data_IF_311523573332
#
_entry.id   IF_311523573332
#
_cell.length_a   1.000
_cell.length_b   1.000
_cell.length_c   1.000
_cell.angle_alpha   90.00
_cell.angle_beta   90.00
_cell.angle_gamma   90.00
#
_symmetry.space_group_name_H-M   'P 1'
#
loop_
_entity.id
_entity.type
_entity.pdbx_description
1 polymer ?
#
# COMPACT_ATOMS: atom_id res chain seq x y z
N UNK A 1 -21.74 2.69 -19.31
CA UNK A 1 -21.76 1.93 -17.79
C UNK A 1 -22.02 3.04 -16.91
N UNK A 2 -23.03 2.96 -15.91
CA UNK A 2 -23.57 3.57 -15.26
C UNK A 2 -22.41 3.85 -13.48
N UNK A 3 -21.76 4.72 -13.19
CA UNK A 3 -21.23 4.82 -12.59
C UNK A 3 -21.52 5.00 -11.50
N UNK A 4 -21.70 4.40 -10.05
CA UNK A 4 -22.38 4.26 -9.00
C UNK A 4 -20.91 4.50 -7.76
N UNK A 5 -20.32 4.74 -7.82
CA UNK A 5 -19.56 5.67 -7.06
C UNK A 5 -17.99 6.06 -7.70
N UNK A 6 -18.50 7.83 -7.90
CA UNK A 6 -17.85 8.80 -8.59
C UNK A 6 -16.10 8.87 -7.44
N UNK A 7 -16.07 8.03 -6.04
CA UNK A 7 -14.86 8.48 -5.64
C UNK A 7 -14.15 7.71 -6.25
N UNK A 8 -14.37 6.18 -6.52
CA UNK A 8 -13.46 5.09 -6.96
C UNK A 8 -13.69 4.65 -8.40
N UNK A 9 -14.59 4.70 -9.20
CA UNK A 9 -14.70 4.46 -10.39
C UNK A 9 -14.22 5.42 -11.67
N UNK A 10 -14.21 6.82 -10.81
CA UNK A 10 -13.83 8.15 -12.09
C UNK A 10 -12.17 7.88 -11.84
N UNK A 11 -11.48 8.16 -10.92
CA UNK A 11 -9.99 7.56 -11.17
C UNK A 11 -9.75 6.34 -11.56
N UNK A 12 -10.02 5.27 -11.23
CA UNK A 12 -9.70 4.43 -12.12
C UNK A 12 -9.96 4.62 -13.22
N UNK A 13 -10.82 4.55 -13.75
CA UNK A 13 -11.46 5.02 -15.52
C UNK A 13 -10.22 5.88 -16.20
N UNK A 14 -9.70 6.84 -15.41
CA UNK A 14 -8.60 7.86 -15.88
C UNK A 14 -7.43 6.88 -16.24
N UNK A 15 -7.05 6.26 -14.76
CA UNK A 15 -6.25 5.68 -14.93
C UNK A 15 -5.90 3.98 -15.94
N UNK A 16 -7.22 3.62 -15.85
CA UNK A 16 -7.22 2.51 -17.18
C UNK A 16 -6.81 2.88 -18.38
N UNK A 17 -7.40 4.24 -18.65
CA UNK A 17 -7.54 4.82 -20.31
C UNK A 17 -5.57 4.97 -20.24
N UNK A 18 -4.73 6.24 -19.21
CA UNK A 18 -3.76 5.83 -19.67
C UNK A 18 -2.62 4.42 -19.26
N UNK A 19 -3.65 3.24 -18.62
CA UNK A 19 -2.36 2.33 -19.01
C UNK A 19 -2.98 1.47 -20.53
N UNK A 20 -3.89 1.67 -21.14
CA UNK A 20 -4.16 1.34 -22.50
C UNK A 20 -3.17 1.72 -23.24
N UNK A 21 -2.27 3.19 -23.21
CA UNK A 21 -1.55 3.80 -23.91
C UNK A 21 -0.30 3.42 -23.27
N UNK A 22 -0.10 2.68 -22.28
CA UNK A 22 1.65 2.56 -21.90
C UNK A 22 1.90 1.62 -22.69
N UNK A 23 3.91 2.20 -22.90
CA UNK A 23 4.74 0.83 -23.64
C UNK A 23 4.95 -0.29 -22.39
N UNK A 24 5.04 -1.53 -22.35
CA UNK A 24 5.38 -1.95 -21.51
C UNK A 24 7.02 -2.14 -21.40
N UNK A 25 7.45 -1.94 -22.77
CA UNK A 25 8.99 -1.03 -22.57
C UNK A 25 9.68 -0.47 -21.40
N UNK A 26 8.87 0.93 -21.47
CA UNK A 26 9.18 1.72 -20.72
C UNK A 26 8.79 1.44 -19.14
N UNK A 27 7.95 0.41 -18.51
CA UNK A 27 7.43 -0.02 -17.19
C UNK A 27 8.72 -0.96 -16.95
N UNK A 28 9.19 -2.05 -17.46
CA UNK A 28 9.87 -2.91 -17.40
C UNK A 28 11.85 -2.55 -17.47
N UNK A 29 11.80 -1.04 -17.85
CA UNK A 29 13.19 -0.15 -17.82
C UNK A 29 12.77 0.58 -16.55
N UNK A 30 11.90 0.62 -16.33
CA UNK A 30 11.49 1.46 -14.46
C UNK A 30 11.38 0.62 -13.34
N UNK A 31 10.62 -0.61 -13.81
CA UNK A 31 10.03 -1.72 -12.42
C UNK A 31 10.77 -2.65 -12.37
N UNK A 32 11.75 -3.02 -12.04
CA UNK A 32 12.50 -4.50 -12.07
C UNK A 32 11.93 -5.53 -10.95
N UNK A 33 10.73 -4.89 -10.03
CA UNK A 33 9.99 -6.15 -9.60
C UNK A 33 9.10 -6.40 -10.46
N UNK A 34 8.32 -5.71 -11.14
CA UNK A 34 7.60 -5.98 -12.15
C UNK A 34 8.23 -7.17 -13.10
N UNK A 35 7.09 -7.98 -13.77
CA UNK A 35 7.54 -9.02 -14.44
C UNK A 35 6.62 -8.65 -15.66
N UNK A 36 7.05 -8.73 -17.02
CA UNK A 36 5.96 -8.65 -18.64
C UNK A 36 6.33 -10.21 -19.57
N UNK A 37 5.16 -10.82 -19.48
CA UNK A 37 5.53 -11.84 -20.58
C UNK A 37 4.77 -11.90 -22.07
N UNK A 38 5.01 -11.00 -22.20
CA UNK A 38 4.13 -10.35 -23.82
C UNK A 38 2.52 -10.02 -23.66
N UNK A 39 2.10 -9.97 -22.41
CA UNK A 39 0.74 -9.96 -22.47
C UNK A 39 -0.05 -9.26 -20.80
N UNK A 40 0.84 -9.66 -19.74
CA UNK A 40 0.27 -9.72 -18.81
C UNK A 40 1.57 -9.23 -17.45
N UNK A 41 1.34 -7.85 -17.09
CA UNK A 41 2.27 -7.68 -15.68
C UNK A 41 1.57 -8.35 -14.98
N UNK A 42 2.98 -8.87 -14.07
CA UNK A 42 3.05 -9.83 -12.43
C UNK A 42 3.59 -8.42 -11.74
N UNK A 43 2.77 -8.35 -10.53
CA UNK A 43 2.79 -7.63 -9.85
C UNK A 43 2.66 -8.07 -8.26
N UNK A 44 3.61 -8.09 -7.28
CA UNK A 44 3.51 -8.68 -6.07
C UNK A 44 2.88 -7.53 -5.06
N UNK A 45 2.24 -7.31 -4.39
CA UNK A 45 1.55 -6.28 -3.55
C UNK A 45 1.44 -7.13 -1.98
N UNK A 46 2.39 -6.71 -0.90
CA UNK A 46 2.10 -7.12 0.37
C UNK A 46 2.45 -9.09 0.36
N UNK A 47 2.94 -9.84 -0.72
CA UNK A 47 3.27 -11.15 -0.95
C UNK A 47 2.17 -11.66 -1.49
N UNK A 48 1.33 -10.76 -2.08
CA UNK A 48 0.21 -11.41 -3.06
C UNK A 48 0.47 -11.27 -4.59
N UNK A 49 0.67 -12.19 -5.67
CA UNK A 49 0.99 -11.55 -6.75
C UNK A 49 -0.21 -11.64 -7.55
N UNK A 50 -0.56 -10.56 -8.65
CA UNK A 50 -1.73 -10.09 -9.24
C UNK A 50 -1.09 -10.16 -10.77
N UNK A 51 -1.66 -10.69 -12.03
CA UNK A 51 -1.43 -10.82 -13.49
C UNK A 51 -2.74 -9.35 -13.37
N UNK A 52 -1.89 -8.21 -14.39
CA UNK A 52 -2.84 -7.62 -15.23
C UNK A 52 -2.85 -7.47 -16.36
N UNK A 53 -3.72 -7.54 -17.20
CA UNK A 53 -3.54 -7.90 -19.01
C UNK A 53 -3.03 -6.55 -19.11
N UNK A 54 -2.84 -6.14 -20.05
CA UNK A 54 -2.61 -5.57 -20.88
C UNK A 54 -2.59 -5.43 -22.41
N UNK A 55 -3.14 -4.46 -23.63
CA UNK A 55 -3.23 -3.30 -22.93
C UNK A 55 -4.79 -2.86 -22.33
N UNK A 56 -5.84 -4.04 -22.33
CA UNK A 56 -7.02 -4.19 -21.74
C UNK A 56 -7.12 -4.90 -20.28
N UNK A 57 -7.43 -4.00 -19.38
CA UNK A 57 -7.54 -3.71 -18.18
C UNK A 57 -7.99 -5.17 -17.73
N UNK A 58 -7.18 -6.24 -17.37
CA UNK A 58 -8.26 -6.99 -16.40
C UNK A 58 -6.76 -7.60 -15.49
N UNK A 59 -7.78 -7.59 -14.10
CA UNK A 59 -6.78 -8.22 -13.16
C UNK A 59 -7.00 -9.92 -12.67
N UNK A 60 -6.35 -10.71 -12.01
CA UNK A 60 -6.27 -11.58 -11.74
C UNK A 60 -5.84 -12.11 -10.51
N UNK A 61 -5.51 -12.64 -9.37
CA UNK A 61 -4.96 -13.02 -8.13
C UNK A 61 -4.11 -14.31 -8.35
N UNK A 62 -3.01 -14.25 -8.63
CA UNK A 62 -2.16 -15.28 -8.75
C UNK A 62 -2.35 -16.63 -7.90
N UNK A 63 -3.19 -16.61 -6.84
CA UNK A 63 -3.22 -17.38 -5.77
C UNK A 63 -4.48 -18.15 -5.55
N UNK A 64 -5.40 -17.58 -7.05
CA UNK A 64 -6.97 -17.83 -6.93
C UNK A 64 -7.88 -17.87 -5.87
N UNK A 65 -7.56 -16.45 -5.04
CA UNK A 65 -8.01 -15.29 -3.59
C UNK A 65 -8.96 -14.28 -4.43
N UNK A 66 -9.17 -13.87 -3.99
CA UNK A 66 -10.29 -12.63 -4.07
C UNK A 66 -9.57 -11.22 -4.83
N UNK A 67 -9.98 -11.12 -5.47
CA UNK A 67 -9.40 -9.49 -6.35
C UNK A 67 -9.29 -8.28 -5.24
N UNK A 68 -8.51 -7.44 -5.55
CA UNK A 68 -8.14 -6.54 -4.30
C UNK A 68 -9.56 -5.09 -4.66
N UNK A 69 -10.07 -4.56 -3.72
CA UNK A 69 -10.94 -3.97 -3.91
C UNK A 69 -10.48 -2.45 -4.73
N UNK A 70 -11.73 -1.82 -5.70
CA UNK A 70 -11.07 -0.69 -6.72
C UNK A 70 -10.02 0.50 -6.57
N UNK A 71 -9.67 0.76 -5.13
CA UNK A 71 -8.91 1.97 -4.66
C UNK A 71 -7.40 1.21 -4.84
N UNK A 72 -7.67 -0.07 -4.67
CA UNK A 72 -6.37 -1.13 -4.62
C UNK A 72 -5.78 -1.46 -5.95
N UNK A 73 -6.42 -1.58 -6.97
CA UNK A 73 -6.59 -1.75 -7.91
C UNK A 73 -6.48 -0.42 -8.97
N UNK A 74 -6.59 0.58 -8.55
CA UNK A 74 -5.83 1.92 -9.13
C UNK A 74 -4.96 2.26 -8.40
N UNK A 75 -4.12 2.03 -6.94
CA UNK A 75 -3.07 1.91 -6.67
C UNK A 75 -2.13 1.06 -7.67
N UNK A 76 -2.14 -0.33 -8.07
CA UNK A 76 -1.62 -1.11 -8.67
C UNK A 76 -1.54 -0.44 -10.35
N UNK A 77 -2.46 -0.09 -10.49
CA UNK A 77 -2.78 0.89 -12.26
C UNK A 77 -1.44 1.89 -12.12
N UNK A 78 -1.27 2.78 -10.83
CA UNK A 78 -0.53 4.48 -11.04
C UNK A 78 0.89 3.76 -10.74
N UNK A 79 1.34 2.68 -9.67
CA UNK A 79 2.38 2.11 -9.66
C UNK A 79 3.13 2.08 -11.02
N UNK A 80 2.36 0.88 -11.95
CA UNK A 80 3.18 1.09 -13.05
C UNK A 80 2.53 1.92 -13.74
N UNK A 81 2.45 3.17 -14.04
CA UNK A 81 1.83 4.26 -14.73
C UNK A 81 3.38 5.27 -14.06
N UNK A 82 3.36 5.38 -12.69
CA UNK A 82 4.57 6.58 -12.75
C UNK A 82 5.21 6.17 -11.51
N UNK A 83 5.16 5.54 -11.13
CA UNK A 83 6.53 4.89 -9.92
C UNK A 83 7.45 4.55 -10.77
N UNK A 84 8.44 4.26 -10.09
CA UNK A 84 10.19 4.24 -10.78
C UNK A 84 11.00 2.94 -9.29
N UNK A 85 11.64 2.46 -9.67
CA UNK A 85 12.75 1.46 -8.46
C UNK A 85 13.47 2.94 -7.89
N UNK A 86 13.61 2.98 -6.77
CA UNK A 86 14.35 4.10 -5.92
C UNK A 86 15.17 3.19 -4.54
N UNK A 87 16.19 3.35 -4.63
CA UNK A 87 16.95 2.76 -3.83
C UNK A 87 16.84 2.76 -2.13
N UNK A 88 16.53 2.14 -1.13
CA UNK A 88 16.31 2.60 0.30
C UNK A 88 17.58 2.60 0.95
N UNK A 89 17.69 3.56 1.19
CA UNK A 89 18.87 3.69 2.10
C UNK A 89 19.23 3.72 3.70
N UNK A 90 17.79 3.15 4.10
CA UNK A 90 17.88 2.54 5.18
C UNK A 90 17.20 3.33 6.50
N UNK A 91 17.19 4.41 5.82
CA UNK A 91 15.90 5.27 6.60
C UNK A 91 14.19 5.12 6.76
N UNK A 92 13.78 5.69 8.05
CA UNK A 92 12.07 5.39 7.74
C UNK A 92 11.75 6.79 8.11
N UNK A 93 10.68 7.25 7.42
CA UNK A 93 10.21 8.46 7.30
C UNK A 93 8.90 8.58 7.71
N UNK A 94 8.20 9.39 8.60
CA UNK A 94 6.76 9.47 8.84
C UNK A 94 6.31 9.88 7.61
N UNK A 95 4.80 10.22 7.56
CA UNK A 95 4.61 10.80 6.24
C UNK A 95 4.73 12.08 5.94
N UNK A 96 4.43 12.96 7.70
CA UNK A 96 4.56 14.31 7.33
C UNK A 96 6.03 14.87 7.29
N UNK A 97 7.09 14.13 6.76
CA UNK A 97 8.13 14.71 6.47
C UNK A 97 8.77 14.16 5.06
N UNK A 98 7.75 13.91 4.81
CA UNK A 98 8.18 13.35 2.54
C UNK A 98 7.07 14.67 2.25
N UNK A 99 7.44 14.93 0.93
CA UNK A 99 7.16 15.99 0.14
C UNK A 99 5.18 16.16 0.25
N UNK A 100 4.69 17.06 0.47
CA UNK A 100 2.98 17.88 0.66
C UNK A 100 2.66 16.74 1.88
N UNK A 101 3.58 15.95 2.81
CA UNK A 101 3.14 15.41 3.61
C UNK A 101 2.40 16.52 4.91
N UNK A 102 2.89 17.60 4.90
CA UNK A 102 2.29 18.75 5.71
C UNK A 102 0.46 19.07 5.15
N UNK A 103 0.50 19.41 4.45
CA UNK A 103 -0.97 19.51 3.63
C UNK A 103 -1.90 18.03 3.41
N UNK A 104 -1.62 17.09 3.15
CA UNK A 104 -2.28 16.16 3.74
C UNK A 104 -2.26 15.57 5.05
N UNK A 105 -1.75 15.87 6.05
CA UNK A 105 -1.44 15.02 7.20
C UNK A 105 -2.91 14.93 8.30
N UNK A 106 -3.89 15.88 8.23
CA UNK A 106 -5.23 16.04 8.67
C UNK A 106 -5.86 14.63 7.76
N UNK A 107 -6.42 13.86 7.04
CA UNK A 107 -7.19 13.00 5.94
C UNK A 107 -5.72 12.21 6.15
N UNK A 108 -4.51 11.89 6.54
CA UNK A 108 -3.92 11.13 6.70
C UNK A 108 -4.02 10.51 7.80
N UNK A 109 -4.25 11.71 9.20
CA UNK A 109 -4.42 11.07 10.36
C UNK A 109 -5.56 10.12 10.46
N UNK A 110 -6.53 10.57 10.03
CA UNK A 110 -8.22 10.18 10.91
C UNK A 110 -8.10 8.75 9.80
N UNK A 111 -7.87 8.52 8.69
CA UNK A 111 -7.37 7.45 7.75
C UNK A 111 -7.16 6.46 8.02
N UNK A 112 -5.56 6.94 8.58
CA UNK A 112 -3.92 5.58 8.52
C UNK A 112 -4.31 6.09 10.03
N UNK A 113 -3.49 6.64 10.56
CA UNK A 113 -3.53 6.66 12.04
C UNK A 113 -4.06 6.28 13.04
N UNK A 114 -5.09 6.84 13.28
CA UNK A 114 -6.60 6.98 14.37
C UNK A 114 -6.84 5.60 13.83
N UNK A 115 -7.71 4.84 12.76
CA UNK A 115 -7.65 4.10 12.01
C UNK A 115 -6.99 2.77 12.62
N UNK A 116 -5.91 2.95 12.18
CA UNK A 116 -4.55 1.75 12.57
C UNK A 116 -4.81 1.30 14.32
N UNK A 117 -4.56 2.88 15.10
CA UNK A 117 -4.49 2.90 16.69
C UNK A 117 -6.03 2.03 16.73
N UNK A 118 -7.38 2.11 16.17
CA UNK A 118 -8.28 1.83 17.33
C UNK A 118 -8.31 0.65 16.83
N UNK A 119 -7.76 0.28 15.26
CA UNK A 119 -7.81 -1.47 14.87
C UNK A 119 -7.39 -2.04 15.81
N UNK A 120 -5.84 -1.82 16.06
CA UNK A 120 -4.58 -2.65 16.35
C UNK A 120 -4.35 -2.35 17.69
N UNK A 121 -4.26 -1.54 18.57
CA UNK A 121 -4.14 -0.97 19.89
C UNK A 121 -5.11 -1.24 20.73
N UNK A 122 -6.17 -1.73 19.94
CA UNK A 122 -7.19 -2.27 21.14
C UNK A 122 -6.95 -4.30 21.33
N UNK A 123 -6.79 -4.63 19.94
CA UNK A 123 -6.71 -6.07 19.79
C UNK A 123 -4.72 -6.38 19.53
N UNK A 124 -4.08 -5.65 20.33
CA UNK A 124 -2.70 -6.07 19.93
C UNK A 124 -2.23 -7.62 19.64
N UNK A 125 -2.76 -8.79 20.50
CA UNK A 125 -2.37 -9.75 20.33
C UNK A 125 -2.55 -9.83 18.82
N UNK A 126 -4.05 -10.36 18.23
CA UNK A 126 -4.68 -10.27 17.11
C UNK A 126 -3.73 -9.62 15.75
N UNK A 127 -3.01 -8.36 16.66
CA UNK A 127 -2.43 -7.88 15.33
C UNK A 127 -1.39 -8.27 15.18
N UNK A 128 -0.67 -9.21 16.13
CA UNK A 128 0.83 -9.64 15.99
C UNK A 128 0.68 -10.85 15.17
N UNK A 129 -0.63 -11.62 15.64
CA UNK A 129 -1.03 -12.65 14.78
C UNK A 129 -1.04 -12.83 13.24
N UNK A 130 -1.77 -11.61 13.17
CA UNK A 130 -2.29 -11.60 11.57
C UNK A 130 -0.62 -11.17 10.73
N UNK A 131 0.18 -10.21 11.78
CA UNK A 131 1.44 -9.57 10.97
C UNK A 131 2.41 -11.02 10.71
N UNK A 132 2.73 -11.86 11.93
CA UNK A 132 3.35 -12.93 11.50
C UNK A 132 2.68 -14.34 10.73
N UNK A 133 1.62 -14.17 10.33
CA UNK A 133 0.58 -14.78 9.61
C UNK A 133 0.87 -13.91 7.44
N UNK A 134 1.34 -12.54 7.77
CA UNK A 134 1.59 -12.22 6.58
C UNK A 134 3.17 -11.89 6.23
N UNK A 135 3.99 -12.98 7.30
CA UNK A 135 5.74 -12.93 6.82
C UNK A 135 6.05 -11.67 7.46
N UNK A 136 5.49 -10.70 8.17
CA UNK A 136 6.15 -9.46 8.44
C UNK A 136 7.31 -9.39 9.39
N UNK A 137 8.21 -8.93 9.55
CA UNK A 137 9.13 -8.57 10.59
C UNK A 137 9.20 -7.92 11.23
N UNK A 138 9.35 -8.41 12.82
CA UNK A 138 8.94 -7.77 14.24
C UNK A 138 9.73 -6.54 14.15
N UNK A 139 9.60 -5.59 14.49
CA UNK A 139 11.00 -3.98 14.81
C UNK A 139 10.58 -4.19 16.24
N UNK A 140 11.75 -3.06 17.34
CA UNK A 140 11.57 -3.17 18.48
C UNK A 140 11.06 -1.62 19.08
N UNK A 141 9.88 -1.43 18.71
CA UNK A 141 9.28 0.00 18.67
C UNK A 141 7.89 -0.47 19.48
N UNK A 142 6.99 0.40 20.02
CA UNK A 142 5.62 0.25 20.64
C UNK A 142 5.29 -1.03 21.05
N UNK A 143 4.44 -1.56 21.59
CA UNK A 143 4.20 -2.88 22.39
C UNK A 143 3.69 -4.01 20.90
N UNK A 144 3.48 -3.81 20.26
CA UNK A 144 4.03 -4.44 18.82
C UNK A 144 3.96 -3.34 17.52
N UNK A 145 5.46 -4.00 16.74
CA UNK A 145 6.02 -3.39 15.92
C UNK A 145 5.85 -4.04 14.42
N UNK A 146 5.98 -3.84 13.37
CA UNK A 146 6.05 -5.10 12.48
C UNK A 146 6.39 -4.29 11.14
N UNK A 147 7.67 -4.76 9.96
CA UNK A 147 7.87 -4.75 8.82
C UNK A 147 7.30 -4.90 8.31
N UNK A 148 6.90 -4.64 6.90
CA UNK A 148 5.94 -4.77 5.72
C UNK A 148 6.38 -4.18 4.48
N UNK A 149 6.56 -5.88 3.44
CA UNK A 149 6.98 -5.46 2.33
C UNK A 149 5.79 -5.03 1.48
N UNK A 150 5.57 -3.58 1.46
CA UNK A 150 4.59 -3.51 0.18
C UNK A 150 4.39 -3.58 -0.78
N UNK A 151 5.41 -3.45 -1.75
CA UNK A 151 5.73 -3.30 -3.75
C UNK A 151 6.91 -2.88 -3.85
N UNK A 152 7.47 -3.88 -4.78
CA UNK A 152 8.57 -3.30 -5.33
C UNK A 152 9.55 -2.93 -4.45
N UNK A 153 10.34 -3.00 -3.78
CA UNK A 153 11.40 -2.59 -2.84
C UNK A 153 10.62 -1.22 -1.43
N UNK A 154 9.29 -0.64 -1.97
CA UNK A 154 8.59 -0.01 -0.86
C UNK A 154 8.36 -0.58 0.34
N UNK A 155 8.84 -0.41 1.72
CA UNK A 155 8.91 -0.97 2.90
C UNK A 155 7.62 -0.19 3.93
N UNK A 156 6.71 -0.59 4.72
CA UNK A 156 6.34 -0.01 5.60
C UNK A 156 6.75 -0.72 7.11
N UNK A 157 6.38 0.11 7.62
CA UNK A 157 6.10 -0.61 9.56
C UNK A 157 4.94 0.20 9.85
N UNK A 158 4.55 -0.47 10.85
CA UNK A 158 3.07 -0.08 11.89
C UNK A 158 3.85 -0.15 13.12
N UNK A 159 4.27 0.22 13.69
CA UNK A 159 4.03 0.55 15.30
C UNK A 159 2.40 1.21 16.24
N UNK A 160 2.49 0.03 17.18
CA UNK A 160 1.23 -0.07 17.98
C UNK A 160 1.79 0.29 19.36
N UNK A 161 0.99 1.14 19.98
CA UNK A 161 0.57 1.05 21.43
C UNK A 161 -0.57 0.67 21.89
N UNK A 162 -0.97 -0.22 22.86
CA UNK A 162 -2.38 -0.30 23.31
C UNK A 162 -2.80 0.59 24.67
N UNK A 163 -3.65 0.64 24.06
CA UNK A 163 -4.70 1.66 25.07
C UNK A 163 -5.19 0.96 26.39
N UNK A 164 -5.03 1.83 27.30
CA UNK A 164 -5.06 1.46 28.77
C UNK A 164 -6.30 2.18 29.10
N UNK A 165 -6.89 1.89 30.73
CA UNK A 165 -8.02 3.47 31.43
C UNK A 165 -7.14 4.52 31.20
N UNK A 166 -5.97 4.86 30.76
CA UNK A 166 -6.03 6.54 31.00
C UNK A 166 -5.23 7.07 29.50
N UNK A 167 -4.95 6.21 28.98
CA UNK A 167 -4.32 6.50 27.82
C UNK A 167 -5.00 6.16 25.95
N UNK A 168 -5.82 6.27 25.26
CA UNK A 168 -6.28 5.92 24.35
C UNK A 168 -5.41 5.27 23.85
N UNK A 169 -5.55 3.91 22.82
CA UNK A 169 -4.03 3.72 21.85
C UNK A 169 -3.70 4.53 20.66
N UNK A 170 -2.70 4.08 20.50
CA UNK A 170 -1.88 4.68 19.22
C UNK A 170 -1.17 4.00 18.93
N UNK A 171 -1.25 4.27 17.02
CA UNK A 171 -0.36 3.90 16.02
C UNK A 171 0.27 4.82 15.41
N UNK A 172 1.47 4.70 14.76
CA UNK A 172 2.31 5.14 13.88
C UNK A 172 2.80 4.36 12.77
N UNK A 173 2.93 5.04 11.76
CA UNK A 173 3.11 4.11 10.25
C UNK A 173 4.38 5.16 9.85
N UNK A 174 5.63 4.47 9.21
CA UNK A 174 6.92 4.78 8.88
C UNK A 174 6.88 4.07 7.42
N UNK A 175 7.55 4.69 6.71
CA UNK A 175 7.85 4.67 5.14
C UNK A 175 9.57 4.59 4.91
N UNK A 176 9.83 3.86 4.35
CA UNK A 176 11.21 3.59 3.63
C UNK A 176 11.20 4.81 2.94
N UNK A 177 12.69 5.61 3.29
CA UNK A 177 12.51 7.28 2.38
C UNK A 177 12.33 6.73 1.03
N UNK A 178 12.60 6.06 0.49
CA UNK A 178 12.68 6.19 -0.98
C UNK A 178 10.80 5.79 -1.59
N UNK A 179 9.93 5.86 -0.83
CA UNK A 179 8.54 6.71 -0.61
C UNK A 179 8.23 7.91 -1.65
N UNK A 180 8.95 9.10 -1.04
CA UNK A 180 9.03 10.24 -1.49
C UNK A 180 9.64 10.81 -3.07
N UNK A 181 10.44 9.80 -3.33
CA UNK A 181 10.60 9.40 -4.98
C UNK A 181 9.88 8.70 -5.60
N UNK A 182 9.39 7.80 -5.40
CA UNK A 182 8.48 6.77 -5.89
C UNK A 182 6.99 6.97 -6.02
N UNK A 183 6.10 7.68 -4.94
CA UNK A 183 5.19 7.70 -5.08
C UNK A 183 4.04 8.98 -4.55
N UNK A 184 3.78 9.67 -5.63
CA UNK A 184 2.94 10.71 -4.48
C UNK A 184 2.02 10.91 -3.06
N UNK A 185 1.88 12.23 -2.76
CA UNK A 185 1.01 12.09 -1.28
C UNK A 185 0.18 11.09 -1.80
N UNK A 186 -0.76 11.48 -2.17
CA UNK A 186 -2.25 10.43 -2.40
C UNK A 186 -1.68 8.93 -2.63
N UNK A 187 -0.80 8.63 -3.24
CA UNK A 187 -0.85 7.34 -3.20
C UNK A 187 -0.50 6.68 -1.43
N UNK A 188 0.79 7.22 -1.09
CA UNK A 188 0.93 7.43 0.41
C UNK A 188 -0.27 7.30 1.36
N UNK A 189 -1.08 7.90 1.02
CA UNK A 189 -2.39 7.93 1.55
C UNK A 189 -3.24 6.06 1.82
N UNK A 190 -3.01 6.12 0.31
CA UNK A 190 -3.91 4.90 -0.23
C UNK A 190 -2.97 3.84 0.58
N UNK A 191 -1.75 3.63 0.17
CA UNK A 191 -0.59 2.78 0.58
C UNK A 191 -1.08 2.14 2.27
N UNK A 192 -0.70 2.93 2.74
CA UNK A 192 -1.37 3.02 4.44
C UNK A 192 -2.57 2.36 4.56
N UNK A 193 -3.48 2.51 3.85
CA UNK A 193 -5.04 2.37 4.22
C UNK A 193 -5.20 0.94 3.73
N UNK A 194 -4.48 0.73 2.54
CA UNK A 194 -4.16 -1.10 1.83
C UNK A 194 -3.27 -2.02 2.81
N UNK A 195 -2.72 -0.93 3.34
CA UNK A 195 -1.53 -2.21 4.57
C UNK A 195 -2.47 -2.59 5.62
N UNK A 196 -3.19 -1.52 6.14
CA UNK A 196 -4.26 -1.92 7.34
C UNK A 196 -5.71 -2.50 7.24
N UNK A 197 -5.77 -2.31 5.44
CA UNK A 197 -7.09 -3.31 5.45
C UNK A 197 -6.41 -4.69 5.45
N UNK A 198 -5.37 -4.99 4.75
CA UNK A 198 -4.50 -6.01 4.33
C UNK A 198 -4.81 -7.16 5.54
N UNK A 199 -3.70 -6.45 6.91
CA UNK A 199 -3.38 -6.91 8.21
C UNK A 199 -4.83 -7.01 8.82
N UNK A 200 -5.99 -6.38 8.61
CA UNK A 200 -7.06 -6.75 9.33
C UNK A 200 -7.54 -7.73 8.87
N UNK A 201 -7.91 -8.36 7.54
CA UNK A 201 -8.29 -9.08 6.74
C UNK A 201 -7.71 -10.88 7.20
N UNK A 202 -6.06 -10.07 8.16
CA UNK A 202 -5.75 -11.53 8.79
C UNK A 202 -6.15 -11.82 10.08
N UNK A 203 -6.83 -10.92 10.66
CA UNK A 203 -7.51 -10.55 12.01
C UNK A 203 -8.29 -11.81 12.28
#
# INVERSE_FOLDING_TARGET
>A
MQIENHKEEVPFAHYEEKFRALDPAEVMARLQAVTWDGAEFTVALLGRSFAITHPDYAIRALDGGKLPPLPTQTFLLRYLLESRDVAWTGEWKTFREMPWGEMYIKPYTGRCLTRAAFTFGTRVAAFKAAAEKMGAEPVKHGDAGYRFDLIGGYQMQILVWEGDDEFPPNAQILYSDNFADGFAAEDRVVAGDILISTIKSYM
#
